data_IF_987031133982
#
_entry.id   IF_987031133982
#
_cell.length_a   1.000
_cell.length_b   1.000
_cell.length_c   1.000
_cell.angle_alpha   90.00
_cell.angle_beta   90.00
_cell.angle_gamma   90.00
#
_symmetry.space_group_name_H-M   'P 1'
#
loop_
_entity.id
_entity.type
_entity.pdbx_description
1 polymer ?
#
# COMPACT_ATOMS: atom_id res chain seq x y z
N UNK A 1 -8.00 -11.02 -24.29
CA UNK A 1 -7.92 -9.85 -23.43
C UNK A 1 -6.39 -8.79 -23.10
N UNK A 2 -5.22 -10.13 -23.32
CA UNK A 2 -4.25 -9.61 -23.47
C UNK A 2 -3.40 -8.35 -24.26
N UNK A 3 -4.24 -8.93 -25.69
CA UNK A 3 -4.02 -7.91 -27.03
C UNK A 3 -4.27 -6.65 -27.07
N UNK A 4 -5.17 -6.58 -25.58
CA UNK A 4 -5.72 -4.89 -25.32
C UNK A 4 -4.35 -3.80 -24.62
N UNK A 5 -4.01 -4.57 -24.10
CA UNK A 5 -2.95 -4.25 -23.36
C UNK A 5 -1.39 -3.51 -24.35
N UNK A 6 -1.65 -4.36 -25.61
CA UNK A 6 -0.65 -4.16 -26.81
C UNK A 6 -1.05 -3.14 -27.92
N UNK A 7 -2.38 -2.87 -27.38
CA UNK A 7 -3.02 -1.10 -28.54
C UNK A 7 -2.83 -0.09 -27.71
N UNK A 8 -1.99 1.14 -28.25
CA UNK A 8 -2.21 2.05 -27.22
C UNK A 8 -1.25 3.02 -28.02
N UNK A 9 -1.86 4.22 -27.77
CA UNK A 9 -1.07 5.41 -28.52
C UNK A 9 0.52 5.68 -28.14
N UNK A 10 0.96 6.60 -29.12
CA UNK A 10 2.50 6.81 -28.73
C UNK A 10 2.88 7.28 -27.38
N UNK A 11 1.91 7.80 -26.89
CA UNK A 11 2.43 8.38 -25.25
C UNK A 11 2.35 6.98 -24.71
N UNK A 12 1.30 5.81 -24.66
CA UNK A 12 1.44 5.43 -23.84
C UNK A 12 2.71 4.42 -23.64
N UNK A 13 3.15 4.00 -24.79
CA UNK A 13 4.53 2.99 -25.34
C UNK A 13 5.29 4.01 -24.69
N UNK A 14 5.43 5.75 -24.76
CA UNK A 14 6.76 6.27 -24.27
C UNK A 14 6.43 6.11 -22.80
N UNK A 15 5.17 5.66 -22.17
CA UNK A 15 5.46 5.87 -20.66
C UNK A 15 5.82 4.33 -20.07
N UNK A 16 5.50 3.58 -21.14
CA UNK A 16 5.88 2.18 -20.55
C UNK A 16 7.49 1.83 -21.23
N UNK A 17 7.76 2.82 -21.66
CA UNK A 17 9.34 2.91 -22.12
C UNK A 17 10.46 3.53 -20.89
N UNK A 18 9.63 4.50 -20.90
CA UNK A 18 9.98 5.71 -19.44
C UNK A 18 10.66 4.33 -18.13
N UNK A 19 9.02 3.55 -17.77
CA UNK A 19 8.81 2.84 -16.48
C UNK A 19 10.33 1.47 -16.49
N UNK A 20 10.29 1.17 -18.16
CA UNK A 20 11.15 -0.21 -18.48
C UNK A 20 12.67 0.32 -18.07
N UNK A 21 12.85 1.82 -18.54
CA UNK A 21 13.70 2.59 -18.33
C UNK A 21 14.72 2.69 -16.81
N UNK A 22 13.48 2.87 -15.93
CA UNK A 22 13.61 3.35 -13.93
C UNK A 22 13.90 2.12 -13.72
N UNK A 23 13.18 0.55 -14.09
CA UNK A 23 13.64 -0.37 -13.96
C UNK A 23 14.70 -1.31 -14.41
N UNK A 24 15.08 -0.37 -15.55
CA UNK A 24 16.27 -1.15 -16.12
C UNK A 24 17.56 -0.62 -15.32
N UNK A 25 17.53 0.95 -15.00
CA UNK A 25 18.60 1.71 -13.82
C UNK A 25 18.51 0.78 -12.58
N UNK A 26 17.22 1.04 -11.87
CA UNK A 26 17.26 0.10 -10.31
C UNK A 26 17.75 -1.27 -10.73
N UNK A 27 17.44 -1.81 -11.71
CA UNK A 27 18.21 -3.73 -11.74
C UNK A 27 19.38 -3.51 -11.89
N UNK A 28 20.44 -2.57 -12.72
CA UNK A 28 21.84 -2.49 -12.45
C UNK A 28 22.07 -1.94 -10.97
N UNK A 29 21.91 -1.49 -10.43
CA UNK A 29 21.70 -1.35 -8.67
C UNK A 29 21.50 -2.48 -8.14
N UNK A 30 20.33 -3.49 -8.17
CA UNK A 30 20.26 -4.82 -8.07
C UNK A 30 21.02 -5.42 -7.61
N UNK A 31 21.69 -5.36 -9.05
CA UNK A 31 23.10 -6.54 -9.56
C UNK A 31 24.00 -6.23 -8.58
N UNK A 32 24.42 -4.92 -8.95
CA UNK A 32 25.30 -4.68 -7.48
C UNK A 32 25.47 -4.79 -6.15
N UNK A 33 24.04 -4.61 -5.62
CA UNK A 33 23.70 -5.33 -4.51
C UNK A 33 23.73 -6.60 -4.21
N UNK A 34 23.69 -7.50 -5.24
CA UNK A 34 23.59 -8.92 -5.13
C UNK A 34 25.37 -9.59 -5.16
N UNK A 35 26.47 -8.56 -5.55
CA UNK A 35 27.60 -8.89 -5.52
C UNK A 35 28.04 -8.29 -4.35
N UNK A 36 27.75 -7.04 -3.78
CA UNK A 36 28.61 -6.47 -2.64
C UNK A 36 27.57 -6.97 -1.17
N UNK A 37 26.21 -7.33 -1.21
CA UNK A 37 25.83 -7.70 -0.42
C UNK A 37 24.97 -6.33 0.29
N UNK A 38 23.72 -6.52 1.76
CA UNK A 38 23.62 -5.27 1.88
C UNK A 38 24.15 -3.97 2.30
N UNK A 39 25.79 -4.23 2.79
CA UNK A 39 26.27 -3.32 3.03
C UNK A 39 26.53 -2.01 2.23
N UNK A 40 25.86 -2.24 0.86
CA UNK A 40 25.93 -0.88 0.49
C UNK A 40 24.15 -0.22 0.56
N UNK A 41 23.42 -0.49 1.50
CA UNK A 41 22.28 0.27 1.78
C UNK A 41 22.39 0.88 2.95
N UNK A 42 21.76 1.72 3.59
CA UNK A 42 21.52 2.35 4.85
C UNK A 42 21.26 1.63 6.14
N UNK A 43 21.31 0.03 5.91
CA UNK A 43 21.27 -0.45 6.96
C UNK A 43 22.51 -1.15 7.50
N UNK A 44 22.06 -1.35 9.08
CA UNK A 44 23.13 -1.76 10.15
C UNK A 44 22.94 -3.24 10.84
N UNK A 45 23.45 -3.14 11.61
CA UNK A 45 22.86 -4.03 12.79
C UNK A 45 21.99 -3.69 13.92
N UNK A 46 22.25 -2.28 13.66
CA UNK A 46 21.07 -1.84 14.92
C UNK A 46 19.79 -1.71 14.28
N UNK A 47 19.66 -1.11 13.19
CA UNK A 47 18.59 -1.17 12.01
C UNK A 47 18.50 -2.03 10.94
N UNK A 48 18.03 -3.04 11.22
CA UNK A 48 18.38 -4.42 10.41
C UNK A 48 17.06 -4.20 8.97
N UNK A 49 16.19 -3.89 9.46
CA UNK A 49 14.98 -3.31 8.13
C UNK A 49 15.02 -1.71 7.92
N UNK A 50 15.32 -1.51 6.85
CA UNK A 50 15.63 -0.51 6.04
C UNK A 50 14.03 0.54 5.02
N UNK A 51 14.78 1.16 4.12
CA UNK A 51 13.54 1.71 3.49
C UNK A 51 13.03 0.39 2.05
N UNK A 52 13.49 -0.54 2.30
CA UNK A 52 12.85 -1.72 1.81
C UNK A 52 11.34 -2.47 2.19
N UNK A 53 11.74 -2.60 3.47
CA UNK A 53 10.59 -2.72 4.24
C UNK A 53 9.49 -1.75 4.90
N UNK A 54 10.47 -0.50 4.64
CA UNK A 54 9.33 1.09 5.48
C UNK A 54 8.02 0.62 3.81
N UNK A 55 8.63 0.42 2.74
CA UNK A 55 7.65 0.03 1.89
C UNK A 55 7.31 -1.05 1.73
N UNK A 56 7.52 -1.81 1.29
CA UNK A 56 6.23 -2.56 1.97
C UNK A 56 5.35 -2.76 3.24
N UNK A 57 5.75 -2.36 4.03
CA UNK A 57 4.88 -2.01 5.10
C UNK A 57 3.60 -1.19 4.46
N UNK A 58 4.13 -0.38 4.03
CA UNK A 58 3.38 0.61 3.56
C UNK A 58 1.96 -0.12 1.93
N UNK A 59 3.09 -0.12 1.15
CA UNK A 59 2.06 -1.43 0.17
C UNK A 59 1.07 -2.35 0.98
N UNK A 60 1.26 -2.86 1.62
CA UNK A 60 0.43 -3.71 2.44
C UNK A 60 -0.70 -3.12 2.55
N UNK A 61 -0.93 -1.86 3.13
CA UNK A 61 -1.72 -0.87 3.12
C UNK A 61 -2.65 -0.61 1.86
N UNK A 62 -1.73 -0.20 0.66
CA UNK A 62 -2.61 0.06 -0.46
C UNK A 62 -3.43 -1.02 -0.84
N UNK A 63 -2.73 -2.26 -0.83
CA UNK A 63 -3.57 -3.62 -0.95
C UNK A 63 -5.16 -3.57 -0.54
N UNK A 64 -5.33 -3.23 0.45
CA UNK A 64 -6.88 -3.26 1.23
C UNK A 64 -8.07 -2.47 0.06
N UNK A 65 -7.03 -1.58 -0.66
CA UNK A 65 -8.14 -0.75 -1.91
C UNK A 65 -9.43 -1.43 -2.32
N UNK A 66 -9.12 -2.96 -2.03
CA UNK A 66 -9.96 -3.93 -2.94
C UNK A 66 -10.90 -4.16 -1.86
N UNK A 67 -10.79 -4.44 -0.74
CA UNK A 67 -11.77 -4.70 0.17
C UNK A 67 -12.44 -3.42 0.51
N UNK A 68 -12.31 -2.25 0.61
CA UNK A 68 -13.39 -1.47 0.84
C UNK A 68 -14.34 -0.94 0.00
N UNK A 69 -14.05 -1.48 -1.33
CA UNK A 69 -15.32 -1.14 -1.78
C UNK A 69 -15.64 -2.97 -2.41
N UNK A 70 -15.28 -3.68 -2.03
CA UNK A 70 -15.66 -5.19 -2.26
C UNK A 70 -16.86 -5.22 -1.30
N UNK A 71 -16.85 -5.04 0.04
CA UNK A 71 -17.80 -5.22 0.85
C UNK A 71 -19.16 -4.09 0.66
N UNK A 72 -19.03 -3.02 0.71
CA UNK A 72 -19.91 -2.61 0.16
C UNK A 72 -20.50 -3.18 -0.85
N UNK A 73 -20.16 -3.73 -2.10
CA UNK A 73 -20.80 -3.97 -3.58
C UNK A 73 -21.26 -4.88 -3.43
N UNK A 74 -20.41 -6.45 -2.83
CA UNK A 74 -21.25 -7.73 -2.57
C UNK A 74 -21.80 -7.70 -1.60
N UNK A 75 -21.53 -7.19 -0.68
CA UNK A 75 -22.63 -7.72 0.67
C UNK A 75 -23.80 -6.69 1.52
N UNK A 76 -23.17 -5.14 0.45
CA UNK A 76 -24.72 -4.19 0.97
C UNK A 76 -25.53 -4.27 -0.66
N UNK A 77 -25.15 -4.60 -1.88
CA UNK A 77 -25.96 -4.50 -2.62
C UNK A 77 -25.65 -2.68 -3.39
N UNK A 78 -24.38 -2.41 -2.93
CA UNK A 78 -24.33 -0.60 -3.11
C UNK A 78 -23.46 -0.64 -4.72
N UNK A 79 -24.59 -1.14 -5.77
CA UNK A 79 -24.38 -1.28 -7.18
C UNK A 79 -23.09 0.21 -7.64
N UNK A 80 -23.46 1.03 -7.13
CA UNK A 80 -22.37 2.42 -7.56
C UNK A 80 -21.07 1.95 -7.97
N UNK A 81 -20.67 1.06 -7.00
CA UNK A 81 -18.92 0.60 -7.09
C UNK A 81 -18.59 -0.55 -8.03
N UNK A 82 -19.61 -0.91 -9.15
CA UNK A 82 -19.44 -1.56 -10.13
C UNK A 82 -18.27 -1.23 -10.65
N UNK A 83 -18.46 -0.06 -11.24
CA UNK A 83 -17.14 0.34 -12.45
C UNK A 83 -15.67 0.11 -11.82
N UNK A 84 -15.98 0.48 -10.43
CA UNK A 84 -14.53 1.34 -9.81
C UNK A 84 -13.96 -0.85 -8.86
N UNK A 85 -14.76 -1.53 -9.12
CA UNK A 85 -14.92 -3.17 -7.82
C UNK A 85 -13.33 -3.32 -8.63
N UNK A 86 -13.41 -4.11 -9.95
CA UNK A 86 -11.98 -4.23 -10.62
C UNK A 86 -10.90 -3.44 -10.64
N UNK A 87 -10.86 -2.33 -11.22
CA UNK A 87 -9.88 -1.11 -10.88
C UNK A 87 -9.22 -1.29 -8.94
N UNK A 88 -9.98 -1.55 -8.12
CA UNK A 88 -9.40 -1.90 -6.33
C UNK A 88 -8.95 -3.12 -7.01
N UNK A 89 -9.35 -4.16 -7.37
CA UNK A 89 -9.11 -5.22 -7.45
C UNK A 89 -7.44 -5.82 -8.26
N UNK A 90 -7.24 -4.96 -9.41
CA UNK A 90 -5.88 -4.83 -9.77
C UNK A 90 -5.07 -3.36 -9.58
N UNK A 91 -5.73 -2.86 -8.49
CA UNK A 91 -4.78 -1.81 -7.65
C UNK A 91 -3.84 -2.89 -6.80
N UNK A 92 -5.00 -3.92 -5.74
CA UNK A 92 -4.41 -4.43 -4.98
C UNK A 92 -3.11 -5.93 -5.61
N UNK A 93 -3.56 -6.29 -6.94
CA UNK A 93 -2.57 -7.27 -7.35
C UNK A 93 -1.21 -6.39 -7.68
N UNK A 94 -1.43 -5.06 -8.37
CA UNK A 94 -0.38 -4.37 -8.12
C UNK A 94 0.50 -4.01 -7.08
N UNK A 95 -0.01 -3.62 -5.52
CA UNK A 95 0.41 -2.88 -4.44
C UNK A 95 0.98 -4.73 -3.81
N UNK A 96 0.63 -6.08 -4.33
CA UNK A 96 0.93 -6.78 -3.43
C UNK A 96 2.25 -7.49 -4.07
N UNK A 97 2.52 -7.30 -5.62
CA UNK A 97 3.55 -7.24 -6.21
C UNK A 97 4.52 -6.84 -5.92
N UNK A 98 4.18 -5.43 -5.68
CA UNK A 98 5.42 -4.46 -5.05
C UNK A 98 5.92 -5.11 -3.82
N UNK A 99 4.99 -5.59 -3.10
CA UNK A 99 5.30 -6.10 -1.41
C UNK A 99 6.34 -7.22 -1.46
N UNK A 100 5.97 -7.97 -2.36
CA UNK A 100 6.96 -9.32 -2.47
C UNK A 100 8.32 -9.01 -3.27
N UNK A 101 8.19 -8.38 -4.18
CA UNK A 101 9.27 -7.59 -4.66
C UNK A 101 10.57 -6.68 -3.62
N UNK A 102 9.67 -6.16 -2.66
CA UNK A 102 10.32 -4.99 -1.98
C UNK A 102 11.27 -6.05 -0.80
N UNK A 103 10.06 -7.39 -0.45
CA UNK A 103 10.80 -8.68 0.16
C UNK A 103 11.60 -9.63 -0.05
N UNK A 104 12.14 -9.53 -1.62
CA UNK A 104 12.72 -10.05 -2.29
C UNK A 104 14.11 -9.66 -2.86
N UNK A 105 13.86 -7.57 -2.65
CA UNK A 105 15.29 -6.62 -2.99
C UNK A 105 16.00 -6.28 -1.24
N UNK A 106 15.24 -6.57 -0.38
CA UNK A 106 15.67 -6.53 0.81
C UNK A 106 16.27 -8.05 1.59
N UNK A 107 16.11 -9.26 0.81
CA UNK A 107 17.15 -10.35 1.18
C UNK A 107 18.23 -10.23 0.83
N UNK A 108 19.37 -10.21 1.73
CA UNK A 108 20.42 -10.76 1.64
C UNK A 108 20.77 -11.57 0.98
N UNK A 109 19.80 -13.13 0.83
CA UNK A 109 20.43 -14.31 0.30
C UNK A 109 18.94 -14.59 -0.46
N UNK A 110 18.50 -13.79 -2.15
CA UNK A 110 17.11 -13.80 -2.66
C UNK A 110 16.76 -15.07 -3.23
N UNK A 111 17.46 -15.84 -3.51
CA UNK A 111 17.16 -17.74 -3.63
C UNK A 111 16.90 -18.25 -2.79
N UNK A 112 16.90 -17.91 -1.27
CA UNK A 112 16.48 -18.17 0.04
C UNK A 112 14.58 -18.02 0.16
N UNK A 113 14.56 -17.44 -0.28
CA UNK A 113 13.17 -17.10 -0.63
C UNK A 113 12.02 -18.26 -0.61
N UNK A 114 12.21 -19.11 -1.69
CA UNK A 114 11.61 -20.61 -1.78
C UNK A 114 11.78 -21.19 -0.33
N UNK A 115 12.71 -20.81 0.60
CA UNK A 115 12.75 -21.60 1.67
C UNK A 115 11.46 -21.62 2.64
N UNK A 116 10.60 -20.68 2.82
CA UNK A 116 9.81 -20.24 3.18
C UNK A 116 8.48 -21.35 3.16
N UNK A 117 8.39 -21.50 1.49
CA UNK A 117 7.07 -22.88 1.22
C UNK A 117 7.96 -24.08 1.45
N UNK A 118 9.54 -24.11 0.95
CA UNK A 118 9.65 -25.85 1.11
C UNK A 118 10.07 -26.07 2.18
N UNK A 119 10.64 -24.99 2.92
CA UNK A 119 10.59 -25.46 4.67
C UNK A 119 9.51 -25.11 5.37
N UNK A 120 8.17 -24.99 5.32
CA UNK A 120 7.03 -24.30 6.32
C UNK A 120 7.47 -24.45 8.05
N UNK A 121 7.52 -23.57 8.75
CA UNK A 121 7.37 -23.08 9.97
C UNK A 121 6.23 -22.37 10.34
N UNK A 122 5.18 -23.40 10.66
CA UNK A 122 4.06 -22.83 11.24
C UNK A 122 4.10 -21.80 12.27
N UNK A 123 5.14 -21.96 13.12
CA UNK A 123 5.28 -21.20 14.34
C UNK A 123 6.04 -19.51 14.48
N UNK A 124 6.42 -19.76 12.81
CA UNK A 124 7.03 -18.40 12.49
C UNK A 124 5.63 -17.51 11.95
N UNK A 125 5.67 -15.88 12.19
CA UNK A 125 4.78 -15.31 11.59
C UNK A 125 4.94 -14.85 9.95
N UNK A 126 6.26 -14.59 9.67
CA UNK A 126 7.08 -14.76 8.18
C UNK A 126 6.42 -15.72 7.64
N UNK A 127 6.21 -16.44 8.44
CA UNK A 127 5.64 -18.03 7.29
C UNK A 127 4.06 -17.98 6.82
N UNK A 128 3.05 -17.01 8.30
CA UNK A 128 1.81 -16.81 7.89
C UNK A 128 1.61 -15.47 7.02
N UNK A 129 2.94 -14.64 6.78
CA UNK A 129 2.95 -13.45 6.17
C UNK A 129 2.98 -13.54 4.69
N UNK A 130 3.91 -14.49 4.28
CA UNK A 130 3.95 -15.14 3.13
C UNK A 130 2.64 -15.94 2.69
N UNK A 131 2.31 -16.63 3.33
CA UNK A 131 0.91 -17.46 2.92
C UNK A 131 0.00 -16.09 2.91
N UNK A 132 -0.49 -15.44 3.28
CA UNK A 132 -1.49 -14.31 3.34
C UNK A 132 -1.52 -13.46 2.04
N UNK A 133 -0.20 -12.99 1.97
CA UNK A 133 0.12 -12.66 0.93
C UNK A 133 0.20 -12.84 -0.47
N UNK A 134 0.44 -13.76 -0.79
CA UNK A 134 0.48 -15.03 -1.77
C UNK A 134 -0.95 -15.56 -2.02
N UNK A 135 -1.90 -15.79 -1.40
CA UNK A 135 -2.96 -16.08 -1.02
C UNK A 135 -3.86 -14.67 -1.81
N UNK A 136 -3.65 -13.14 -0.92
CA UNK A 136 -4.25 -12.40 -1.52
C UNK A 136 -4.24 -12.08 -2.88
N UNK A 137 -2.95 -12.62 -2.98
CA UNK A 137 -2.59 -11.93 -4.72
C UNK A 137 -2.84 -12.79 -5.35
N UNK A 138 -3.15 -14.39 -5.38
CA UNK A 138 -4.00 -15.36 -6.16
C UNK A 138 -5.47 -14.44 -6.22
N UNK A 139 -6.36 -14.84 -4.97
CA UNK A 139 -7.22 -14.34 -4.84
C UNK A 139 -7.72 -13.33 -5.88
N UNK A 140 -6.91 -11.63 -5.76
CA UNK A 140 -7.17 -10.69 -6.77
C UNK A 140 -6.88 -10.97 -8.08
N UNK A 141 -6.20 -11.39 -8.40
CA UNK A 141 -6.06 -12.13 -9.89
C UNK A 141 -7.32 -12.99 -10.41
N UNK A 142 -7.70 -13.70 -9.62
CA UNK A 142 -8.53 -14.53 -10.05
C UNK A 142 -9.74 -13.74 -10.02
N UNK A 143 -9.83 -13.48 -8.65
CA UNK A 143 -11.56 -12.87 -9.00
C UNK A 143 -11.87 -11.72 -10.03
N UNK A 144 -10.50 -10.83 -10.10
CA UNK A 144 -10.77 -9.62 -11.10
C UNK A 144 -10.32 -10.12 -12.28
N UNK A 145 -9.98 -11.20 -12.94
CA UNK A 145 -9.35 -11.25 -14.11
C UNK A 145 -11.14 -11.84 -14.46
N UNK A 146 -11.75 -13.26 -13.78
CA UNK A 146 -13.23 -13.75 -14.13
C UNK A 146 -13.80 -12.93 -13.97
N UNK A 147 -13.98 -12.08 -13.32
CA UNK A 147 -15.27 -10.87 -13.04
C UNK A 147 -15.03 -9.99 -14.34
N UNK A 148 -13.96 -9.43 -14.89
CA UNK A 148 -13.44 -9.03 -16.41
C UNK A 148 -13.82 -9.63 -17.17
N UNK A 149 -13.74 -10.51 -17.51
CA UNK A 149 -14.08 -11.82 -18.62
C UNK A 149 -15.38 -11.73 -18.86
N UNK A 150 -16.37 -12.07 -17.66
CA UNK A 150 -17.33 -11.99 -17.89
C UNK A 150 -18.49 -10.84 -18.02
N UNK A 151 -17.89 -9.24 -17.22
CA UNK A 151 -18.02 -8.12 -18.28
C UNK A 151 -17.77 -8.34 -19.67
N UNK A 152 -17.04 -8.67 -20.67
CA UNK A 152 -16.59 -8.94 -21.64
C UNK A 152 -17.18 -9.29 -22.50
N UNK A 153 -18.41 -10.25 -21.51
CA UNK A 153 -19.10 -11.33 -22.54
C UNK A 153 -20.13 -11.04 -21.82
N UNK A 154 -20.61 -9.77 -21.48
CA UNK A 154 -22.03 -9.41 -20.91
C UNK A 154 -22.97 -10.18 -20.28
N UNK A 155 -22.23 -10.95 -19.47
CA UNK A 155 -22.58 -12.39 -18.76
C UNK A 155 -22.01 -12.21 -17.51
N UNK A 156 -23.42 -12.55 -15.92
CA UNK A 156 -23.08 -12.42 -14.76
C UNK A 156 -21.57 -13.31 -14.40
N UNK A 157 -20.88 -13.24 -13.46
CA UNK A 157 -19.51 -14.04 -13.11
C UNK A 157 -20.08 -15.29 -13.10
N UNK A 158 -19.45 -16.07 -13.09
CA UNK A 158 -19.68 -18.15 -12.67
C UNK A 158 -19.25 -18.02 -11.41
N UNK A 159 -20.88 -19.41 -10.88
CA UNK A 159 -21.53 -19.18 -9.39
C UNK A 159 -20.22 -19.35 -8.60
N UNK A 160 -19.19 -19.78 -9.02
CA UNK A 160 -17.62 -20.68 -8.21
C UNK A 160 -16.50 -19.23 -7.87
N UNK A 161 -17.44 -18.12 -8.40
CA UNK A 161 -15.73 -17.02 -7.76
C UNK A 161 -17.11 -16.33 -6.61
N UNK A 162 -18.47 -16.63 -6.49
CA UNK A 162 -19.00 -15.92 -5.24
C UNK A 162 -18.06 -16.46 -4.24
N UNK A 163 -17.65 -17.42 -3.75
CA UNK A 163 -17.25 -17.82 -2.56
C UNK A 163 -15.99 -17.48 -2.39
N UNK A 164 -15.60 -17.49 -3.73
CA UNK A 164 -13.60 -16.60 -3.34
C UNK A 164 -13.60 -15.03 -3.01
N UNK A 165 -14.73 -14.33 -3.43
CA UNK A 165 -15.22 -13.02 -3.21
C UNK A 165 -15.68 -12.91 -1.56
N UNK A 166 -16.03 -14.01 -1.13
CA UNK A 166 -16.37 -14.04 -0.01
C UNK A 166 -15.46 -14.08 1.17
N UNK A 167 -14.28 -15.18 0.74
CA UNK A 167 -13.04 -15.26 1.25
C UNK A 167 -12.16 -14.06 1.09
N UNK A 168 -11.94 -13.37 0.53
CA UNK A 168 -11.30 -12.42 -0.17
C UNK A 168 -11.36 -11.20 1.42
N UNK A 169 -12.47 -10.98 1.68
CA UNK A 169 -12.94 -10.39 2.65
C UNK A 169 -12.30 -10.76 4.01
N UNK A 170 -12.37 -11.81 4.64
CA UNK A 170 -11.95 -11.79 5.70
C UNK A 170 -9.61 -11.84 5.16
N UNK A 171 -9.60 -12.11 4.65
CA UNK A 171 -8.25 -12.39 3.81
C UNK A 171 -7.18 -11.36 3.52
N UNK A 172 -8.26 -10.34 2.96
CA UNK A 172 -7.51 -8.95 3.37
C UNK A 172 -7.91 -8.34 4.63
N UNK A 173 -8.48 -8.54 5.49
CA UNK A 173 -8.53 -8.33 6.90
C UNK A 173 -7.29 -8.99 7.59
N UNK A 174 -6.63 -10.42 7.39
CA UNK A 174 -5.59 -11.27 7.46
C UNK A 174 -3.96 -10.73 7.16
N UNK A 175 -4.18 -10.09 6.28
CA UNK A 175 -2.84 -9.48 5.28
C UNK A 175 -2.14 -8.34 6.67
N UNK A 176 -3.42 -7.34 6.58
CA UNK A 176 -2.76 -6.42 7.38
C UNK A 176 -2.70 -6.85 9.18
N UNK A 177 -3.29 -7.77 9.36
CA UNK A 177 -3.39 -8.51 11.20
C UNK A 177 -1.79 -9.11 10.66
N UNK A 178 -1.73 -10.15 10.19
CA UNK A 178 -0.59 -10.88 9.79
C UNK A 178 1.29 -10.28 10.22
N UNK A 179 0.68 -8.66 8.83
CA UNK A 179 2.00 -8.12 8.82
C UNK A 179 2.08 -7.34 10.04
N UNK A 180 1.03 -6.96 11.00
CA UNK A 180 1.16 -6.10 12.41
C UNK A 180 1.82 -6.55 13.36
N UNK A 181 1.57 -8.09 13.35
CA UNK A 181 2.13 -8.94 13.93
C UNK A 181 3.73 -9.71 13.63
N UNK A 182 4.36 -9.20 12.36
CA UNK A 182 5.53 -9.35 12.48
C UNK A 182 6.17 -8.29 13.53
N UNK A 183 5.69 -7.23 13.79
CA UNK A 183 6.18 -6.12 14.60
C UNK A 183 6.15 -6.46 16.05
N UNK A 184 4.24 -6.37 16.04
CA UNK A 184 4.35 -7.36 17.75
C UNK A 184 4.66 -8.27 18.20
N UNK A 185 4.95 -8.84 17.53
CA UNK A 185 5.52 -10.78 17.99
C UNK A 185 7.24 -9.84 18.36
N UNK A 186 7.92 -8.75 18.08
CA UNK A 186 9.32 -8.85 18.49
C UNK A 186 10.11 -8.20 19.73
N UNK A 187 9.74 -8.73 20.98
CA UNK A 187 9.95 -8.38 22.05
C UNK A 187 10.86 -6.89 22.28
N UNK A 188 12.01 -7.00 21.61
CA UNK A 188 12.79 -6.45 21.92
C UNK A 188 12.75 -5.30 21.27
N UNK A 189 12.09 -4.87 20.75
CA UNK A 189 11.45 -3.84 19.88
C UNK A 189 10.24 -3.54 20.82
N UNK A 190 10.53 -2.61 21.82
CA UNK A 190 9.16 -2.21 22.98
C UNK A 190 8.40 -1.54 22.10
N UNK A 191 8.92 0.04 21.04
CA UNK A 191 7.60 0.83 20.26
C UNK A 191 6.83 -0.14 19.62
N UNK A 192 6.81 -1.37 18.90
CA UNK A 192 6.12 -2.31 18.25
C UNK A 192 4.93 -3.22 19.16
N UNK A 193 5.46 -3.31 20.55
CA UNK A 193 4.59 -3.97 21.81
C UNK A 193 3.58 -3.07 21.95
N UNK A 194 2.69 -2.77 21.28
CA UNK A 194 1.25 -2.31 21.55
C UNK A 194 0.12 -3.50 20.96
N UNK A 195 -1.23 -3.69 21.92
CA UNK A 195 -2.26 -4.04 21.41
C UNK A 195 -2.83 -3.33 20.16
N UNK A 196 -3.04 -2.51 19.89
CA UNK A 196 -3.78 -1.41 18.43
C UNK A 196 -2.66 -1.56 17.55
N UNK A 197 -1.55 -2.48 17.41
CA UNK A 197 -1.02 -2.41 16.28
C UNK A 197 -1.92 -2.51 14.52
N UNK A 198 -2.69 -4.28 15.23
CA UNK A 198 -3.36 -4.48 14.13
C UNK A 198 -4.52 -3.30 13.82
N UNK A 199 -4.96 -2.54 14.75
CA UNK A 199 -5.88 -1.81 14.68
C UNK A 199 -5.25 -0.44 13.63
N UNK A 200 -4.66 0.28 14.02
CA UNK A 200 -3.48 1.16 13.10
C UNK A 200 -3.15 0.35 11.43
N UNK A 201 -2.49 -0.92 11.16
CA UNK A 201 -2.61 -1.16 10.24
C UNK A 201 -3.88 -1.08 9.41
N UNK A 202 -4.48 -1.38 10.52
CA UNK A 202 -6.15 -1.64 9.71
C UNK A 202 -6.47 -0.49 8.50
N UNK A 203 -6.80 0.54 9.96
CA UNK A 203 -7.03 2.31 10.10
C UNK A 203 -6.34 3.12 8.80
N UNK A 204 -5.07 2.78 8.73
CA UNK A 204 -4.03 3.11 8.16
C UNK A 204 -4.31 2.80 6.69
N UNK A 205 -4.58 1.67 6.55
CA UNK A 205 -5.14 0.72 5.03
C UNK A 205 -6.03 1.28 4.55
N UNK A 206 -7.13 1.31 5.43
CA UNK A 206 -8.43 1.55 4.60
C UNK A 206 -8.47 3.32 4.20
N UNK A 207 -7.46 3.90 4.90
CA UNK A 207 -7.09 5.28 4.25
C UNK A 207 -6.44 5.37 3.05
N UNK A 208 -4.90 4.51 3.15
CA UNK A 208 -4.43 5.13 2.26
C UNK A 208 -4.88 4.45 0.82
N UNK A 209 -4.84 3.20 0.56
CA UNK A 209 -5.23 2.39 -0.17
C UNK A 209 -6.56 2.91 -1.37
N UNK A 210 -7.98 3.14 -1.02
CA UNK A 210 -9.07 4.22 -1.10
C UNK A 210 -8.51 5.24 -1.84
N UNK A 211 -7.51 6.21 -0.82
CA UNK A 211 -6.79 7.17 -1.59
C UNK A 211 -6.20 7.23 -2.62
N UNK A 212 -5.62 6.34 -2.71
CA UNK A 212 -4.76 6.22 -4.33
C UNK A 212 -6.19 5.58 -5.26
N UNK A 213 -6.59 4.88 -4.86
CA UNK A 213 -7.80 4.27 -6.16
C UNK A 213 -8.50 5.32 -6.42
N UNK A 214 -8.91 6.32 -5.28
CA UNK A 214 -9.27 7.72 -5.94
C UNK A 214 -8.52 8.46 -6.64
N UNK A 215 -7.19 9.09 -6.82
CA UNK A 215 -6.01 9.63 -7.57
C UNK A 215 -5.91 8.62 -8.78
N UNK A 216 -5.97 7.75 -9.03
CA UNK A 216 -5.72 6.76 -10.16
C UNK A 216 -7.12 6.96 -11.14
N UNK A 217 -8.56 6.68 -10.24
CA UNK A 217 -9.39 7.10 -10.98
C UNK A 217 -9.61 7.94 -11.48
N UNK A 218 -9.88 9.03 -10.83
CA UNK A 218 -9.32 10.82 -11.55
C UNK A 218 -8.71 10.81 -12.48
N UNK A 219 -7.72 10.17 -12.33
CA UNK A 219 -6.46 9.81 -13.41
C UNK A 219 -6.95 9.48 -14.73
N UNK A 220 -7.39 8.79 -14.43
CA UNK A 220 -8.01 7.78 -15.80
C UNK A 220 -9.55 8.51 -16.48
N UNK A 221 -10.35 8.67 -15.43
CA UNK A 221 -11.18 9.89 -15.72
C UNK A 221 -10.73 11.05 -17.13
N UNK A 222 -9.47 11.21 -16.73
CA UNK A 222 -8.73 12.84 -17.47
C UNK A 222 -8.49 12.01 -18.62
N UNK A 223 -7.66 10.81 -18.35
CA UNK A 223 -6.67 10.47 -19.35
C UNK A 223 -7.40 9.56 -21.16
N UNK A 224 -8.76 9.16 -20.48
CA UNK A 224 -9.55 7.90 -21.00
C UNK A 224 -10.93 8.53 -21.18
N UNK A 225 -12.08 7.85 -21.68
CA UNK A 225 -13.30 7.85 -21.73
C UNK A 225 -14.13 7.48 -20.65
N UNK A 226 -13.36 6.84 -19.90
CA UNK A 226 -13.72 6.04 -18.92
C UNK A 226 -14.33 6.91 -17.75
N UNK A 227 -15.27 6.92 -17.52
CA UNK A 227 -16.09 7.54 -16.41
C UNK A 227 -16.51 6.39 -14.75
N UNK A 228 -15.74 6.50 -13.45
CA UNK A 228 -15.86 5.64 -12.88
C UNK A 228 -16.67 5.87 -11.94
N UNK A 229 -17.76 7.32 -12.11
CA UNK A 229 -19.08 7.46 -11.42
C UNK A 229 -18.62 8.07 -10.24
N UNK A 230 -18.89 9.88 -9.98
CA UNK A 230 -19.34 10.96 -8.85
C UNK A 230 -19.60 10.39 -7.86
N UNK A 231 -20.57 9.75 -7.83
CA UNK A 231 -21.11 9.16 -6.49
C UNK A 231 -20.10 7.90 -5.62
N UNK A 232 -19.55 7.71 -6.56
CA UNK A 232 -18.70 6.30 -6.25
C UNK A 232 -17.35 6.92 -5.82
N UNK A 233 -16.69 7.85 -6.35
CA UNK A 233 -15.83 8.94 -5.92
C UNK A 233 -16.00 9.54 -4.48
N UNK A 234 -17.15 10.10 -4.66
CA UNK A 234 -17.16 10.78 -2.94
C UNK A 234 -17.90 9.88 -2.13
N UNK A 235 -18.28 8.58 -2.66
CA UNK A 235 -18.64 7.40 -1.18
C UNK A 235 -17.23 6.80 -0.33
N UNK A 236 -16.09 6.45 -1.40
CA UNK A 236 -14.77 5.97 -1.37
C UNK A 236 -13.87 7.45 -0.72
N UNK A 237 -14.64 8.76 -0.82
CA UNK A 237 -13.82 9.63 -0.54
C UNK A 237 -14.31 9.91 1.13
N UNK A 238 -16.24 9.44 1.57
CA UNK A 238 -15.95 9.28 3.20
C UNK A 238 -15.51 8.36 3.86
N UNK A 239 -15.11 7.62 3.09
CA UNK A 239 -14.75 5.91 3.72
C UNK A 239 -13.12 6.30 3.92
N UNK A 240 -12.58 7.09 3.25
CA UNK A 240 -10.94 7.62 3.38
C UNK A 240 -11.44 8.90 4.62
N UNK A 241 -12.01 9.41 5.24
CA UNK A 241 -12.73 10.52 5.91
C UNK A 241 -12.23 9.87 7.24
N UNK A 242 -13.25 8.59 6.90
CA UNK A 242 -13.67 8.26 8.63
C UNK A 242 -12.09 7.28 8.79
N UNK A 243 -11.66 6.49 7.98
CA UNK A 243 -10.67 5.59 8.49
C UNK A 243 -9.33 6.68 8.73
N UNK A 244 -9.19 8.05 8.45
CA UNK A 244 -8.06 8.80 8.49
C UNK A 244 -8.61 9.48 10.10
N UNK A 245 -9.72 9.42 10.26
CA UNK A 245 -9.95 9.83 11.72
C UNK A 245 -9.69 8.68 12.68
N UNK A 246 -10.14 7.00 12.05
CA UNK A 246 -9.11 6.27 12.85
C UNK A 246 -7.91 6.10 13.03
N UNK A 247 -7.20 6.18 12.31
CA UNK A 247 -5.64 6.13 12.22
C UNK A 247 -5.18 7.47 13.13
N UNK A 248 -5.77 8.32 13.07
CA UNK A 248 -5.41 10.01 13.85
C UNK A 248 -5.73 9.87 15.34
N UNK A 249 -6.64 9.15 15.71
CA UNK A 249 -7.26 8.67 16.69
C UNK A 249 -6.33 7.40 17.35
N UNK A 250 -6.21 6.41 16.59
CA UNK A 250 -5.38 5.53 17.05
C UNK A 250 -3.81 6.04 17.61
N UNK A 251 -3.35 6.63 16.44
CA UNK A 251 -2.04 7.65 17.17
C UNK A 251 -2.18 8.64 18.09
N UNK A 252 -3.18 9.42 18.09
CA UNK A 252 -2.97 10.01 19.65
C UNK A 252 -3.55 9.24 20.78
N UNK A 253 -3.97 8.08 20.59
CA UNK A 253 -3.82 7.16 21.87
C UNK A 253 -2.65 6.64 22.03
N UNK A 254 -1.97 6.40 21.54
CA UNK A 254 -0.51 5.60 21.41
C UNK A 254 0.61 6.66 22.09
N UNK A 255 0.37 7.59 21.87
CA UNK A 255 1.33 8.62 22.14
C UNK A 255 0.61 9.32 23.64
N UNK A 256 -0.75 9.20 23.83
CA UNK A 256 -1.03 9.37 25.35
C UNK A 256 -1.00 8.42 26.30
N UNK A 257 -1.02 7.09 25.81
CA UNK A 257 -0.28 6.05 26.27
C UNK A 257 0.74 5.98 26.98
N UNK A 258 1.55 5.83 25.66
CA UNK A 258 3.30 6.23 25.97
C UNK A 258 3.54 7.12 27.43
N UNK A 259 3.08 8.38 27.17
CA UNK A 259 3.72 9.42 28.02
C UNK A 259 2.46 9.85 29.60
N UNK A 260 1.72 9.23 29.27
CA UNK A 260 0.78 9.32 30.59
C UNK A 260 0.92 8.28 31.57
N UNK A 261 1.25 7.21 30.83
CA UNK A 261 1.36 5.72 31.44
C UNK A 261 3.09 5.91 31.53
N UNK A 262 3.75 6.59 31.37
CA UNK A 262 5.50 6.85 31.80
C UNK A 262 6.17 5.69 31.17
N UNK A 263 5.95 4.81 29.79
CA UNK A 263 6.50 4.22 29.18
C UNK A 263 7.84 3.93 28.48
N UNK A 264 8.81 4.07 28.85
CA UNK A 264 10.14 4.65 28.75
C UNK A 264 10.27 4.51 27.15
N UNK A 265 10.42 2.97 27.19
CA UNK A 265 10.81 2.44 25.47
C UNK A 265 9.75 2.41 24.38
N UNK A 266 8.52 3.15 24.64
CA UNK A 266 7.07 3.99 23.50
C UNK A 266 8.40 5.62 23.79
N UNK A 267 8.43 6.18 24.51
CA UNK A 267 8.34 7.43 24.72
C UNK A 267 9.60 7.89 23.91
N UNK A 268 10.92 7.09 24.26
CA UNK A 268 12.15 7.11 23.70
C UNK A 268 11.57 7.55 22.19
N UNK A 269 11.38 6.66 21.40
CA UNK A 269 10.97 6.43 20.13
C UNK A 269 10.09 7.85 19.58
N UNK A 270 9.46 8.15 20.44
CA UNK A 270 8.31 9.13 20.10
C UNK A 270 9.19 10.57 20.12
N UNK A 271 9.99 10.39 21.54
CA UNK A 271 10.78 11.80 21.28
C UNK A 271 11.97 12.13 20.01
N UNK A 272 12.51 10.75 19.76
CA UNK A 272 13.11 11.33 18.46
C UNK A 272 12.76 11.31 17.18
N UNK A 273 11.54 10.66 17.08
CA UNK A 273 10.88 11.11 15.96
C UNK A 273 10.03 12.31 15.61
N UNK A 274 9.60 13.19 17.41
CA UNK A 274 9.13 14.32 17.15
C UNK A 274 9.93 15.62 17.46
N UNK A 275 10.88 15.18 18.71
CA UNK A 275 12.17 16.20 19.72
C UNK A 275 13.48 15.81 19.22
N UNK A 276 13.88 14.62 18.81
CA UNK A 276 15.14 14.27 18.91
C UNK A 276 15.70 13.91 20.14
N UNK A 277 16.69 13.07 19.95
CA UNK A 277 16.91 11.96 21.02
C UNK A 277 18.50 11.96 21.08
N UNK A 278 19.27 12.66 22.25
CA UNK A 278 20.13 12.47 22.16
C UNK A 278 21.53 13.27 21.26
N UNK A 279 20.91 14.39 21.07
CA UNK A 279 21.31 15.31 19.80
C UNK A 279 21.41 14.32 18.50
N UNK A 280 20.37 13.07 18.23
CA UNK A 280 19.96 12.52 17.07
C UNK A 280 18.89 13.27 16.84
N UNK A 281 18.26 13.47 15.45
CA UNK A 281 16.85 13.84 14.88
C UNK A 281 16.69 13.66 13.45
N UNK A 282 17.34 12.65 12.66
CA UNK A 282 17.43 12.76 11.55
C UNK A 282 16.34 12.51 10.62
N UNK A 283 15.21 11.70 11.16
CA UNK A 283 13.85 11.82 10.89
C UNK A 283 12.53 12.76 11.43
N UNK A 284 13.02 13.75 12.26
CA UNK A 284 12.12 14.90 12.71
C UNK A 284 11.69 15.62 11.59
N UNK A 285 12.20 16.33 10.69
CA UNK A 285 11.63 17.18 9.96
C UNK A 285 10.67 16.21 8.88
N UNK A 286 10.90 15.17 8.53
CA UNK A 286 10.02 14.01 7.91
C UNK A 286 8.81 14.08 8.47
N UNK A 287 8.59 13.40 10.30
CA UNK A 287 7.73 13.40 10.84
C UNK A 287 6.41 14.37 11.06
N UNK A 288 7.12 15.30 10.89
CA UNK A 288 6.30 16.93 11.22
C UNK A 288 6.02 17.23 10.18
N UNK A 289 6.84 16.84 8.94
CA UNK A 289 5.82 17.28 7.81
C UNK A 289 5.00 16.04 7.43
N UNK A 290 4.92 14.76 7.57
CA UNK A 290 3.68 13.32 7.84
C UNK A 290 2.59 14.03 8.84
N UNK A 291 2.87 14.17 10.27
CA UNK A 291 1.56 15.57 10.63
C UNK A 291 1.40 16.31 10.39
N UNK A 292 2.00 17.27 9.69
CA UNK A 292 0.81 18.75 9.01
C UNK A 292 0.38 18.10 7.74
N UNK A 293 0.77 17.10 7.14
CA UNK A 293 0.07 16.72 6.09
C UNK A 293 -1.36 15.64 6.44
N UNK A 294 -0.82 14.94 7.59
CA UNK A 294 -2.57 14.11 8.16
C UNK A 294 -3.53 15.39 8.68
N UNK A 295 -2.58 16.58 8.91
CA UNK A 295 -4.20 17.37 9.77
C UNK A 295 -4.66 18.25 8.37
N UNK A 296 -3.28 18.84 7.08
CA UNK A 296 -3.97 19.01 6.23
C UNK A 296 -5.02 18.71 5.34
N UNK A 297 -4.86 16.71 5.28
CA UNK A 297 -5.67 15.91 5.09
C UNK A 297 -6.87 16.06 5.67
N UNK A 298 -7.02 16.20 6.91
CA UNK A 298 -8.73 15.81 7.52
C UNK A 298 -9.29 16.98 7.40
N UNK A 299 -8.64 18.16 7.61
CA UNK A 299 -9.09 19.80 7.26
C UNK A 299 -9.83 19.38 6.45
N UNK A 300 -9.19 19.31 4.85
CA UNK A 300 -10.14 18.94 3.65
C UNK A 300 -11.24 17.95 3.66
N UNK A 301 -10.64 17.08 4.50
CA UNK A 301 -12.16 15.72 4.04
C UNK A 301 -13.17 16.10 4.66
N UNK A 302 -13.05 16.73 5.87
CA UNK A 302 -14.20 16.93 6.73
C UNK A 302 -15.06 17.16 6.19
N UNK A 303 -15.07 18.87 5.55
CA UNK A 303 -15.84 19.66 4.68
C UNK A 303 -16.24 18.85 3.71
N UNK A 304 -17.46 19.08 3.66
CA UNK A 304 -18.13 18.10 2.18
C UNK A 304 -18.07 18.77 0.53
N UNK A 305 -17.75 20.15 1.05
CA UNK A 305 -17.91 21.02 -0.20
C UNK A 305 -16.28 21.05 -0.87
N UNK A 306 -15.56 20.55 -0.07
CA UNK A 306 -13.65 20.14 -0.53
C UNK A 306 -14.09 19.13 -0.80
N UNK A 307 -14.78 17.57 -0.34
CA UNK A 307 -14.85 16.52 -1.03
C UNK A 307 -15.37 16.53 -2.19
N UNK A 308 -16.41 17.42 -2.17
CA UNK A 308 -17.81 17.15 -3.74
C UNK A 308 -16.29 17.21 -4.91
N UNK A 309 -15.74 18.21 -4.98
CA UNK A 309 -14.48 19.08 -5.84
C UNK A 309 -13.43 17.50 -6.01
N UNK A 310 -13.54 17.21 -7.15
CA UNK A 310 -12.81 16.38 -7.64
C UNK A 310 -11.47 16.90 -7.48
N UNK A 311 -10.78 18.32 -7.35
CA UNK A 311 -9.38 18.44 -7.97
C UNK A 311 -8.45 18.74 -6.12
N UNK A 312 -9.95 19.20 -5.01
CA UNK A 312 -9.43 19.33 -3.65
C UNK A 312 -9.75 17.68 -2.88
N UNK A 313 -10.21 17.24 -3.83
CA UNK A 313 -10.42 15.52 -3.07
C UNK A 313 -8.82 15.08 -3.65
N UNK A 314 -8.58 15.04 -5.24
CA UNK A 314 -7.40 14.18 -5.20
C UNK A 314 -5.78 14.99 -4.38
N UNK A 315 -6.29 16.52 -4.03
CA UNK A 315 -4.90 16.74 -3.48
C UNK A 315 -4.95 16.32 -1.72
N UNK A 316 -6.49 16.54 -1.22
CA UNK A 316 -6.44 15.63 0.42
C UNK A 316 -6.10 14.04 0.07
N UNK A 317 -6.34 13.47 -0.94
CA UNK A 317 -5.91 11.94 -1.05
C UNK A 317 -4.32 11.82 -1.42
N UNK A 318 -3.83 12.76 -2.12
CA UNK A 318 -2.21 12.81 -1.82
C UNK A 318 -1.92 13.22 -0.67
N UNK A 319 -2.22 13.97 0.31
CA UNK A 319 -1.66 14.31 1.13
C UNK A 319 -2.46 13.38 2.42
N UNK A 320 -3.17 11.98 2.39
CA UNK A 320 -3.46 11.06 2.95
C UNK A 320 -2.32 9.88 2.88
N UNK A 321 -2.02 10.03 1.80
CA UNK A 321 -1.12 8.86 0.69
C UNK A 321 0.10 9.14 1.29
N UNK A 322 0.48 10.10 1.24
CA UNK A 322 2.22 10.71 1.29
C UNK A 322 2.60 10.80 3.12
N UNK A 323 1.02 11.55 4.02
CA UNK A 323 1.04 11.39 4.94
C UNK A 323 1.63 10.15 5.54
N UNK A 324 0.83 8.98 5.14
CA UNK A 324 1.18 7.51 6.27
C UNK A 324 1.64 6.63 4.62
N UNK A 325 2.95 7.22 3.95
CA UNK A 325 3.55 6.80 3.42
C UNK A 325 5.11 7.03 4.49
N UNK A 326 4.82 8.11 4.72
CA UNK A 326 6.13 8.50 5.73
C UNK A 326 5.56 7.96 7.31
N UNK A 327 4.65 8.33 7.53
CA UNK A 327 4.20 7.52 9.26
C UNK A 327 4.14 6.42 9.54
N UNK A 328 4.20 5.03 8.19
CA UNK A 328 4.21 3.44 8.40
C UNK A 328 5.37 3.25 7.75
N UNK A 329 6.07 3.95 6.93
CA UNK A 329 7.41 3.18 6.51
C UNK A 329 8.33 4.02 7.45
N UNK A 330 8.69 5.31 7.59
CA UNK A 330 10.12 6.09 8.05
C UNK A 330 9.48 6.17 9.60
N UNK A 331 8.41 6.30 10.32
CA UNK A 331 8.01 6.44 11.36
C UNK A 331 8.11 5.16 12.06
N UNK A 332 7.18 4.35 11.73
CA UNK A 332 6.80 2.72 12.48
C UNK A 332 8.21 1.91 12.19
N UNK A 333 8.56 1.77 10.77
CA UNK A 333 9.37 1.12 10.58
C UNK A 333 10.75 1.28 10.92
N UNK A 334 11.11 2.35 10.47
CA UNK A 334 12.50 2.87 10.97
C UNK A 334 12.72 3.71 12.68
N UNK A 335 11.81 3.83 13.05
CA UNK A 335 11.61 4.73 14.69
C UNK A 335 11.79 3.56 15.46
N UNK A 336 10.74 2.49 15.17
CA UNK A 336 10.80 1.53 15.78
C UNK A 336 12.21 0.59 15.45
N UNK A 337 13.49 0.67 15.47
CA UNK A 337 14.71 0.38 15.43
C UNK A 337 15.39 1.57 16.58
N UNK A 338 14.92 2.76 16.82
CA UNK A 338 15.64 3.68 17.66
C UNK A 338 15.03 4.09 18.37
N UNK A 339 15.51 4.42 19.86
CA UNK A 339 17.01 3.83 20.07
C UNK A 339 16.97 2.11 19.95
N UNK A 340 18.06 1.47 20.08
CA UNK A 340 18.08 0.10 20.21
C UNK A 340 17.98 -0.49 21.41
N UNK A 341 17.70 -1.75 21.83
CA UNK A 341 17.61 -2.56 23.11
C UNK A 341 18.96 -1.89 23.84
N UNK A 342 19.66 -1.38 24.05
CA UNK A 342 21.12 -0.86 24.71
C UNK A 342 20.71 0.54 24.56
N UNK A 343 19.73 1.19 24.26
CA UNK A 343 18.96 2.87 24.57
C UNK A 343 20.19 3.26 23.64
N UNK A 344 21.07 2.87 22.49
CA UNK A 344 21.70 3.70 22.01
C UNK A 344 21.19 4.08 20.80
N UNK A 345 21.58 5.55 19.77
CA UNK A 345 20.37 6.10 18.66
C UNK A 345 21.55 5.44 17.83
N UNK A 346 21.52 4.59 16.57
CA UNK A 346 21.95 4.88 15.38
C UNK A 346 20.77 5.16 14.40
N UNK A 347 21.21 6.20 13.69
CA UNK A 347 20.23 6.74 13.01
C UNK A 347 20.39 5.81 11.43
N UNK A 348 19.65 5.98 10.86
CA UNK A 348 19.16 5.41 9.30
C UNK A 348 18.97 6.22 8.33
N UNK A 349 19.88 6.16 6.91
CA UNK A 349 19.00 7.33 5.97
C UNK A 349 19.70 6.04 4.33
N UNK A 350 18.34 6.18 3.94
CA UNK A 350 18.43 5.21 2.69
C UNK A 350 19.48 5.57 1.74
N UNK A 351 20.61 4.81 1.16
CA UNK A 351 21.30 5.28 0.21
C UNK A 351 20.98 5.52 -0.88
N UNK A 352 21.77 5.68 -2.17
CA UNK A 352 21.90 5.97 -3.65
C UNK A 352 21.26 4.58 -4.14
N UNK A 353 21.76 3.34 -3.73
CA UNK A 353 21.27 2.33 -4.54
C UNK A 353 19.94 2.12 -3.72
N UNK A 354 20.05 1.82 -2.94
CA UNK A 354 18.94 1.28 -2.21
C UNK A 354 17.36 2.40 -2.62
N UNK A 355 17.92 3.50 -2.67
CA UNK A 355 16.90 4.50 -3.52
C UNK A 355 16.40 4.32 -4.80
N UNK A 356 17.18 3.95 -5.47
CA UNK A 356 16.95 3.66 -6.81
C UNK A 356 16.92 1.87 -7.07
N UNK A 357 16.88 0.79 -6.66
CA UNK A 357 15.79 -0.03 -6.37
C UNK A 357 14.78 0.11 -5.97
N UNK A 358 14.53 0.81 -4.86
CA UNK A 358 13.16 1.09 -4.65
C UNK A 358 12.30 1.58 -5.76
N UNK A 359 12.68 2.83 -5.71
CA UNK A 359 12.20 3.63 -7.44
C UNK A 359 11.82 2.70 -8.48
N UNK A 360 12.77 1.67 -8.64
CA UNK A 360 12.77 0.47 -9.72
C UNK A 360 11.29 -0.45 -9.11
N UNK A 361 11.36 -0.52 -7.82
CA UNK A 361 10.37 -1.77 -7.25
C UNK A 361 8.87 -0.75 -7.68
N UNK A 362 8.86 0.26 -7.75
CA UNK A 362 7.48 1.50 -8.07
C UNK A 362 6.97 1.13 -9.31
N UNK A 363 8.32 1.54 -9.93
CA UNK A 363 8.35 1.62 -11.66
C UNK A 363 7.79 0.13 -11.94
N UNK A 364 7.85 -1.18 -11.42
CA UNK A 364 7.54 -2.12 -11.64
C UNK A 364 6.05 -2.47 -11.09
N UNK A 365 5.86 -1.82 -10.26
CA UNK A 365 4.15 -1.73 -9.82
C UNK A 365 3.22 -0.81 -10.50
N UNK A 366 3.93 -0.01 -10.87
CA UNK A 366 3.10 0.83 -11.81
C UNK A 366 2.82 0.29 -13.57
N UNK A 367 4.22 -0.16 -13.99
CA UNK A 367 4.03 -1.25 -14.79
C UNK A 367 2.86 -1.87 -14.81
N UNK A 368 3.32 -2.53 -14.39
CA UNK A 368 1.67 -4.21 -13.96
C UNK A 368 0.59 -3.40 -13.94
N UNK A 369 0.27 -2.07 -13.05
CA UNK A 369 -0.98 -1.24 -12.78
C UNK A 369 -1.58 -0.53 -14.34
N UNK A 370 -0.82 -0.22 -15.05
CA UNK A 370 -0.64 0.37 -16.29
C UNK A 370 -1.24 -0.80 -17.46
N UNK A 371 -0.60 -1.83 -17.37
CA UNK A 371 -1.27 -2.65 -18.17
C UNK A 371 -2.48 -3.65 -17.42
N UNK A 372 -2.89 -3.60 -16.73
CA UNK A 372 -4.01 -4.07 -15.84
C UNK A 372 -5.00 -2.97 -16.53
N UNK A 373 -5.11 -2.07 -16.05
CA UNK A 373 -5.83 -0.67 -15.83
C UNK A 373 -5.90 -0.92 -17.82
N UNK A 374 -5.31 -0.41 -18.55
CA UNK A 374 -5.44 -0.37 -19.90
C UNK A 374 -6.82 -1.34 -20.79
N UNK A 375 -6.41 -2.72 -19.95
CA UNK A 375 -6.87 -4.11 -20.35
C UNK A 375 -8.83 -3.43 -19.61
N UNK A 376 -8.92 -3.24 -18.79
CA UNK A 376 -9.90 -3.19 -18.15
C UNK A 376 -10.87 -1.74 -18.51
N UNK A 377 -10.01 -0.52 -19.04
CA UNK A 377 -10.43 0.85 -19.62
C UNK A 377 -10.98 0.41 -20.75
N UNK A 378 -10.20 -0.53 -21.88
CA UNK A 378 -10.51 -1.28 -23.27
C UNK A 378 -11.66 -1.83 -23.24
N UNK A 379 -12.01 -2.78 -22.32
CA UNK A 379 -13.14 -3.39 -21.76
C UNK A 379 -14.45 -2.50 -21.50
N UNK A 380 -14.50 -1.75 -20.48
CA UNK A 380 -15.38 -1.13 -20.39
C UNK A 380 -15.77 0.55 -21.22
N UNK A 381 -15.01 0.64 -22.40
CA UNK A 381 -15.71 1.18 -23.32
C UNK A 381 -16.05 1.28 -24.18
N UNK A 382 -15.75 -0.53 -24.22
CA UNK A 382 -15.99 -1.19 -25.57
C UNK A 382 -17.86 -1.35 -25.18
N UNK A 383 -18.05 -2.03 -23.97
CA UNK A 383 -19.39 -1.47 -23.68
C UNK A 383 -20.47 -0.63 -23.68
N UNK A 384 -19.48 0.88 -23.29
CA UNK A 384 -20.51 1.94 -23.45
C UNK A 384 -20.69 2.27 -24.92
N UNK A 385 -19.42 1.90 -25.59
CA UNK A 385 -19.99 2.09 -27.41
C UNK A 385 -21.29 1.51 -27.72
N UNK A 386 -21.54 0.46 -27.06
CA UNK A 386 -22.81 -0.83 -27.34
C UNK A 386 -24.21 -0.64 -27.14
N UNK A 387 -23.98 0.25 -25.79
CA UNK A 387 -25.32 0.59 -24.88
C UNK A 387 -25.66 2.33 -25.87
N UNK A 388 -24.63 2.96 -26.44
CA UNK A 388 -25.63 4.16 -27.45
C UNK A 388 -25.91 4.13 -28.61
N UNK A 389 -25.60 2.26 -29.34
CA UNK A 389 -26.40 2.03 -30.81
C UNK A 389 -27.41 1.27 -29.99
N UNK A 390 -28.39 1.14 -29.23
CA UNK A 390 -29.74 0.38 -28.73
C UNK A 390 -30.44 1.71 -27.94
#
# INVERSE_FOLDING_TARGET
MFEKALEGRPKYWLWLLFLLGIMGVGFLFYLKQLKYGLGITGMSRDVSWGFYIAQFTFLVGVAASAVMIVIPYYLHNYKKFGKIVILGEFLAVAAVSMCLLFIFVDMGQPMRIFNVLLHPTPRSVLFWDSVVLTGYLILNIVIGWTTLEADRKEVPPPGWVKPLIYLSIPWAVSIHTVTAFIYAGLPGREFWLTAIMAARFLASAFASGPAMLIILALLIKRLTKFDPGEEAIQAIGKIVTYAMYANVFFFLLEVFTSFYSNIPGHMLSFEYLFAGLDGHGRLLPLMWFSAILAIFALAMLVFPSVRKNETTLAIACGAVFISLWIDKGFGLVIGGFIPNPFDRVTEYWPTLPETLISVAVWAAGFFILTLLYKIVVSVREAEGAGESIH
#
